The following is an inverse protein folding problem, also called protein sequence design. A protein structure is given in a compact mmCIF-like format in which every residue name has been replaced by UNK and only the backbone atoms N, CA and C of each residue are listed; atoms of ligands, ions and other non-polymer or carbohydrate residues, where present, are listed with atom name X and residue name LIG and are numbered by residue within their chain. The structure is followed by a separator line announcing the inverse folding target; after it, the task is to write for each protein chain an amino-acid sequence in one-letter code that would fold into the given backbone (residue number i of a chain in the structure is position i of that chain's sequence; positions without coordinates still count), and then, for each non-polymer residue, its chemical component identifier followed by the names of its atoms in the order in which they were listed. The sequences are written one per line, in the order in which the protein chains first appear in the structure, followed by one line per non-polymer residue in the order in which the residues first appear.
data_IF_098910053572
#
_entry.id   IF_098910053572
#
_cell.length_a   1.000
_cell.length_b   1.000
_cell.length_c   1.000
_cell.angle_alpha   90.00
_cell.angle_beta   90.00
_cell.angle_gamma   90.00
#
_symmetry.space_group_name_H-M   'P 1'
#
loop_
_entity.id
_entity.type
_entity.pdbx_description
1 polymer ?
#
# COMPACT_ATOMS: atom_id res chain seq x y z
N UNK A 1 17.08 22.06 17.28
CA UNK A 1 15.84 21.92 18.08
C UNK A 1 14.89 22.62 16.59
N UNK A 2 14.85 22.36 15.39
CA UNK A 2 14.07 23.41 14.89
C UNK A 2 12.35 22.89 14.34
N UNK A 3 11.14 23.45 15.25
CA UNK A 3 10.07 23.64 14.93
C UNK A 3 9.48 23.70 13.28
N UNK A 4 9.42 22.84 12.58
CA UNK A 4 8.34 23.09 11.42
C UNK A 4 7.50 23.08 11.54
N UNK A 5 6.74 24.16 11.51
CA UNK A 5 4.95 24.91 11.74
C UNK A 5 4.72 23.93 10.58
N UNK A 6 3.24 23.70 10.76
CA UNK A 6 2.72 23.22 9.68
C UNK A 6 2.22 24.03 8.53
N UNK A 7 2.26 24.07 7.17
CA UNK A 7 1.62 25.59 6.88
C UNK A 7 0.16 24.39 6.26
N UNK A 8 -0.94 25.15 6.77
CA UNK A 8 -1.97 25.24 6.17
C UNK A 8 -2.67 25.86 5.24
N UNK A 9 -2.85 25.46 3.87
CA UNK A 9 -3.43 26.43 2.87
C UNK A 9 -4.58 25.48 3.10
N UNK A 10 -5.75 26.86 2.53
CA UNK A 10 -6.75 26.60 2.64
C UNK A 10 -7.57 27.29 1.40
N UNK A 11 -8.00 26.60 0.29
CA UNK A 11 -8.71 26.76 -0.81
C UNK A 11 -10.43 26.52 -0.76
N UNK A 12 -10.95 27.72 -0.99
CA UNK A 12 -12.39 27.54 -1.02
C UNK A 12 -12.95 27.43 -2.10
N UNK A 13 -13.35 26.25 -2.52
CA UNK A 13 -14.18 25.97 -3.85
C UNK A 13 -15.54 25.60 -3.93
N UNK A 14 -16.46 26.68 -4.48
CA UNK A 14 -17.99 26.50 -4.21
C UNK A 14 -18.41 25.45 -4.67
N UNK A 15 -19.17 24.62 -3.07
CA UNK A 15 -20.78 23.97 -3.17
C UNK A 15 -20.09 22.57 -2.46
N UNK A 16 -18.86 22.35 -2.11
CA UNK A 16 -18.62 20.54 -1.93
C UNK A 16 -17.79 20.63 -0.89
N UNK A 17 -17.86 21.54 0.37
CA UNK A 17 -16.89 21.05 1.23
C UNK A 17 -15.37 21.44 1.63
N UNK A 18 -15.19 22.48 1.88
CA UNK A 18 -13.55 22.85 2.43
C UNK A 18 -12.51 21.57 1.91
N UNK A 19 -11.72 21.82 1.33
CA UNK A 19 -10.75 20.38 0.99
C UNK A 19 -9.35 21.28 1.45
N UNK A 20 -8.80 20.02 2.97
CA UNK A 20 -7.91 20.80 3.46
C UNK A 20 -6.26 19.82 3.51
N UNK A 21 -5.50 20.15 3.80
CA UNK A 21 -4.22 19.66 3.65
C UNK A 21 -3.34 19.65 4.61
N UNK A 22 -2.66 18.25 4.80
CA UNK A 22 -2.04 18.18 6.28
C UNK A 22 -0.86 17.52 6.16
N UNK A 23 0.78 17.99 6.42
CA UNK A 23 1.96 17.05 5.96
C UNK A 23 2.06 16.52 7.39
N UNK A 24 2.49 15.04 7.77
CA UNK A 24 3.15 14.50 9.01
C UNK A 24 4.35 13.90 8.29
N UNK A 25 5.48 14.11 9.45
CA UNK A 25 6.43 13.25 9.54
C UNK A 25 6.80 12.35 11.08
N UNK A 26 7.04 11.59 10.62
CA UNK A 26 7.23 10.57 11.58
C UNK A 26 9.00 9.61 12.02
N UNK A 27 9.32 9.81 13.05
CA UNK A 27 10.58 9.58 13.35
C UNK A 27 10.84 8.16 13.63
N UNK A 28 11.52 7.63 13.41
CA UNK A 28 11.75 5.73 13.90
C UNK A 28 11.82 5.30 15.30
N UNK A 29 12.21 6.45 15.77
CA UNK A 29 12.66 6.27 17.24
C UNK A 29 13.69 5.27 18.04
N UNK A 30 14.16 4.88 16.55
CA UNK A 30 15.34 3.82 16.91
C UNK A 30 14.51 2.09 17.15
N UNK A 31 13.24 1.62 16.28
CA UNK A 31 12.96 0.95 16.14
C UNK A 31 13.63 -0.32 15.07
N UNK A 32 13.76 -1.42 15.69
CA UNK A 32 14.36 -2.21 14.75
C UNK A 32 13.64 -3.28 13.09
N UNK A 33 12.61 -2.90 13.83
CA UNK A 33 11.11 -3.14 12.73
C UNK A 33 9.74 -2.97 12.87
N UNK A 34 9.35 -2.46 12.00
CA UNK A 34 7.73 -1.49 12.23
C UNK A 34 6.68 -2.33 11.75
N UNK A 35 5.63 -2.30 11.99
CA UNK A 35 4.26 -2.69 11.89
C UNK A 35 3.39 -1.59 11.26
N UNK A 36 3.36 -1.54 10.03
CA UNK A 36 2.29 0.00 9.42
C UNK A 36 1.07 -0.47 9.42
N UNK A 37 0.40 -0.30 9.47
CA UNK A 37 -1.57 -0.41 9.18
C UNK A 37 -2.16 1.07 8.65
N UNK A 38 -2.66 0.89 7.37
CA UNK A 38 -3.44 1.79 6.75
C UNK A 38 -4.41 1.62 6.31
N UNK A 39 -5.86 2.22 7.20
CA UNK A 39 -7.14 2.29 6.99
C UNK A 39 -8.16 3.26 6.67
N UNK A 40 -8.46 3.32 5.43
CA UNK A 40 -8.59 4.17 4.38
C UNK A 40 -10.15 4.03 3.81
N UNK A 41 -11.37 4.60 4.33
CA UNK A 41 -12.66 4.17 3.49
C UNK A 41 -12.94 4.29 2.84
N UNK A 42 -12.51 5.40 1.71
CA UNK A 42 -12.32 5.44 -0.13
C UNK A 42 -11.89 6.64 -0.49
N UNK A 43 -11.03 6.57 -1.52
CA UNK A 43 -9.99 7.67 -1.95
C UNK A 43 -8.94 7.46 -3.05
N UNK A 44 -8.10 7.90 -3.07
CA UNK A 44 -6.53 7.37 -3.55
C UNK A 44 -5.80 7.47 -2.73
N UNK A 45 -5.05 6.12 -2.80
CA UNK A 45 -4.23 6.13 -1.93
C UNK A 45 -2.51 5.77 -3.09
N UNK A 46 -1.76 6.50 -2.44
CA UNK A 46 0.13 6.47 -2.66
C UNK A 46 0.87 5.95 -1.77
N UNK A 47 1.42 4.89 -2.11
CA UNK A 47 2.88 4.49 -0.73
C UNK A 47 3.69 4.35 -1.55
N UNK A 48 4.76 4.36 -1.61
CA UNK A 48 6.45 4.56 -1.83
C UNK A 48 7.00 4.29 -0.45
N UNK A 49 8.32 4.14 -1.19
CA UNK A 49 9.65 4.66 -0.70
C UNK A 49 10.24 5.72 -0.86
N UNK A 50 11.56 5.74 0.47
CA UNK A 50 12.26 7.29 -0.01
C UNK A 50 11.87 7.98 1.06
N UNK A 51 11.37 7.69 2.58
CA UNK A 51 11.26 8.45 3.19
C UNK A 51 13.05 8.40 4.19
N UNK A 52 13.83 9.79 4.16
CA UNK A 52 14.52 9.85 5.55
C UNK A 52 14.12 9.69 7.00
N UNK A 53 13.02 9.67 7.35
CA UNK A 53 12.28 9.45 8.87
C UNK A 53 11.94 7.88 8.47
N UNK A 54 10.64 7.53 9.44
CA UNK A 54 10.08 6.31 9.03
C UNK A 54 9.40 6.32 8.08
N UNK A 55 8.43 8.00 8.33
CA UNK A 55 7.44 8.28 7.51
C UNK A 55 7.28 10.09 7.11
N UNK A 56 7.28 9.97 5.88
CA UNK A 56 6.39 11.32 5.36
C UNK A 56 5.29 11.31 4.77
N UNK A 57 4.00 11.68 5.15
CA UNK A 57 2.81 11.44 4.79
C UNK A 57 2.40 13.31 4.10
N UNK A 58 1.89 13.18 3.08
CA UNK A 58 1.11 14.41 2.81
C UNK A 58 -0.85 13.96 2.52
N UNK A 59 -1.51 14.47 3.35
CA UNK A 59 -3.09 14.34 3.29
C UNK A 59 -3.83 15.48 2.77
N UNK A 60 -4.73 14.91 1.34
CA UNK A 60 -5.28 16.17 1.36
C UNK A 60 -6.83 15.10 1.42
N UNK A 61 -7.86 16.12 2.39
CA UNK A 61 -9.08 15.48 2.37
C UNK A 61 -10.40 16.51 2.46
N UNK A 62 -11.19 16.38 2.82
CA UNK A 62 -12.70 17.04 2.58
C UNK A 62 -12.68 17.64 4.66
N UNK A 63 -12.78 18.50 5.07
CA UNK A 63 -13.45 18.72 6.43
C UNK A 63 -14.01 18.06 7.07
N UNK A 64 -15.10 17.47 6.58
CA UNK A 64 -16.32 17.29 6.57
C UNK A 64 -15.73 15.35 7.16
N UNK A 65 -14.99 14.90 6.70
CA UNK A 65 -14.19 13.67 6.22
C UNK A 65 -13.36 13.36 7.71
N UNK A 66 -13.12 14.57 8.25
CA UNK A 66 -12.19 14.23 9.48
C UNK A 66 -11.04 14.27 8.45
N UNK A 67 -9.96 14.57 9.53
CA UNK A 67 -8.67 14.74 9.26
C UNK A 67 -7.80 13.53 9.56
N UNK A 68 -7.22 12.99 8.72
CA UNK A 68 -5.86 11.44 8.88
C UNK A 68 -5.28 11.47 10.83
N UNK A 69 -5.72 10.43 10.69
CA UNK A 69 -4.64 10.06 12.49
C UNK A 69 -3.92 9.29 11.98
N UNK A 70 -2.69 9.80 12.43
CA UNK A 70 -1.47 9.32 12.91
C UNK A 70 -1.09 9.14 14.03
N UNK A 71 -0.62 7.50 14.44
CA UNK A 71 -0.35 7.30 15.75
C UNK A 71 1.03 6.31 15.29
N UNK A 72 1.91 6.87 16.33
CA UNK A 72 2.93 5.85 15.83
C UNK A 72 3.75 5.18 17.35
N UNK A 73 3.72 4.19 17.71
CA UNK A 73 4.39 3.74 19.39
C UNK A 73 5.88 2.52 18.92
N UNK A 74 6.69 2.79 20.12
CA UNK A 74 7.64 1.86 20.14
C UNK A 74 7.70 0.91 20.96
N UNK A 75 7.27 -0.68 21.03
CA UNK A 75 7.78 -1.19 22.16
C UNK A 75 8.89 -2.21 21.89
N UNK A 76 9.57 -2.15 23.43
CA UNK A 76 11.34 -2.83 22.88
C UNK A 76 11.94 -1.85 21.45
N UNK A 77 11.63 -3.36 20.53
CA UNK A 77 12.72 -2.75 19.19
C UNK A 77 11.49 -2.88 18.00
N UNK A 78 10.10 -2.96 17.96
CA UNK A 78 9.35 -3.34 17.32
C UNK A 78 8.53 -2.12 17.34
N UNK A 79 8.14 -0.96 16.23
CA UNK A 79 7.68 0.05 16.20
C UNK A 79 6.09 -0.37 15.93
N UNK A 80 5.13 0.31 15.90
CA UNK A 80 3.79 0.53 15.13
C UNK A 80 3.31 1.84 14.92
N UNK A 81 2.84 1.75 13.54
CA UNK A 81 2.42 2.78 13.02
C UNK A 81 0.88 2.76 12.47
N UNK A 82 0.24 3.33 12.73
CA UNK A 82 -1.40 3.46 12.54
C UNK A 82 -1.76 4.65 11.70
N UNK A 83 -2.18 4.62 10.40
CA UNK A 83 -3.03 5.69 10.09
C UNK A 83 -3.88 5.18 9.50
N UNK A 84 -4.86 6.37 9.76
CA UNK A 84 -6.40 5.70 9.39
C UNK A 84 -7.47 6.93 9.54
N UNK A 85 -8.38 6.74 8.41
CA UNK A 85 -9.54 7.75 8.05
C UNK A 85 -10.70 7.70 9.34
N UNK A 86 -10.88 8.93 10.23
CA UNK A 86 -11.81 8.89 11.28
C UNK A 86 -13.28 7.92 10.75
N UNK A 87 -14.03 7.27 11.26
CA UNK A 87 -15.31 6.99 10.95
C UNK A 87 -16.12 7.77 10.83
N UNK A 88 -16.19 8.92 9.80
CA UNK A 88 -17.59 9.65 9.66
C UNK A 88 -18.20 8.91 8.62
N UNK A 89 -19.74 8.68 8.66
CA UNK A 89 -20.68 8.23 7.97
C UNK A 89 -20.62 9.37 6.94
N UNK A 90 -19.60 9.36 5.87
CA UNK A 90 -20.06 10.23 4.58
C UNK A 90 -20.09 9.54 3.37
N UNK A 91 -21.77 9.59 3.34
CA UNK A 91 -21.96 9.04 1.90
C UNK A 91 -21.94 10.48 1.00
N UNK A 92 -21.06 9.93 0.40
CA UNK A 92 -20.59 10.66 -0.73
C UNK A 92 -19.49 10.58 -1.95
N UNK A 93 -19.63 11.15 -2.58
CA UNK A 93 -18.21 11.18 -3.57
C UNK A 93 -17.02 11.60 -2.93
N UNK A 94 -15.94 10.87 -2.90
CA UNK A 94 -14.73 11.01 -1.95
C UNK A 94 -13.57 10.98 -3.06
N UNK A 95 -13.83 11.38 -4.14
CA UNK A 95 -12.62 12.01 -5.40
C UNK A 95 -11.66 12.86 -4.79
N UNK A 96 -12.11 13.53 -3.61
CA UNK A 96 -11.11 14.37 -3.11
C UNK A 96 -10.16 14.33 -1.93
N UNK A 97 -10.10 12.67 -1.56
CA UNK A 97 -9.50 12.24 -0.21
C UNK A 97 -7.87 11.09 -1.03
N UNK A 98 -7.25 11.88 -0.69
CA UNK A 98 -5.62 11.64 -1.45
C UNK A 98 -4.55 11.42 -0.30
N UNK A 99 -4.03 10.32 -0.38
CA UNK A 99 -2.88 10.41 0.60
C UNK A 99 -1.39 10.00 0.42
N UNK A 100 -0.60 11.01 -0.11
CA UNK A 100 0.66 10.30 -0.54
C UNK A 100 1.38 9.76 0.55
N UNK A 101 1.80 8.49 1.13
CA UNK A 101 2.62 8.12 2.18
C UNK A 101 4.36 7.75 1.42
N UNK A 102 4.92 8.31 2.21
CA UNK A 102 6.26 7.77 1.74
C UNK A 102 7.11 7.06 2.87
N UNK A 103 7.79 6.07 2.69
CA UNK A 103 7.81 4.89 4.03
C UNK A 103 9.60 4.65 4.17
N UNK A 104 10.32 5.01 4.98
CA UNK A 104 11.86 4.14 5.16
C UNK A 104 12.29 2.76 4.06
N UNK A 105 12.92 3.04 3.84
CA UNK A 105 13.26 1.42 2.70
C UNK A 105 14.44 0.28 3.56
N UNK A 106 15.08 1.64 4.88
CA UNK A 106 16.06 0.58 5.14
C UNK A 106 15.63 -0.35 6.55
N UNK A 107 14.48 -0.02 6.92
CA UNK A 107 14.06 -0.58 8.34
C UNK A 107 12.99 -1.87 7.85
N UNK A 108 13.22 -3.27 8.26
CA UNK A 108 11.86 -4.16 7.85
C UNK A 108 10.74 -3.83 8.29
N UNK A 109 9.82 -3.85 7.05
CA UNK A 109 8.48 -3.49 7.91
C UNK A 109 7.69 -4.74 6.98
N UNK A 110 6.35 -4.60 8.30
CA UNK A 110 5.16 -5.59 7.85
C UNK A 110 3.93 -4.06 7.53
N UNK A 111 3.59 -4.38 6.39
CA UNK A 111 2.26 -3.53 5.80
C UNK A 111 1.06 -4.03 5.79
N UNK A 112 0.27 -3.31 6.31
CA UNK A 112 -1.62 -3.93 6.12
C UNK A 112 -2.18 -2.75 5.38
N UNK A 113 -2.78 -3.08 4.35
CA UNK A 113 -3.48 -1.36 3.56
C UNK A 113 -5.00 -1.91 3.70
N UNK A 114 -5.83 -1.77 4.48
CA UNK A 114 -6.94 -1.66 3.96
C UNK A 114 -8.15 -0.39 3.72
N UNK A 115 -8.55 -0.99 2.25
CA UNK A 115 -9.59 0.06 1.81
C UNK A 115 -11.04 0.08 1.43
N UNK A 116 -11.97 0.56 2.07
CA UNK A 116 -13.34 0.30 1.53
C UNK A 116 -13.53 0.50 0.09
N UNK A 117 -13.22 1.62 -0.90
CA UNK A 117 -13.33 2.03 -2.39
C UNK A 117 -12.46 3.04 -2.45
N UNK A 118 -11.78 2.84 -3.80
CA UNK A 118 -11.15 3.83 -4.51
C UNK A 118 -9.91 2.90 -5.35
N UNK A 119 -8.58 3.55 -5.82
CA UNK A 119 -7.52 3.24 -6.15
C UNK A 119 -6.60 3.26 -5.21
N UNK A 120 -5.86 2.64 -4.99
CA UNK A 120 -4.49 2.04 -4.75
C UNK A 120 -3.23 1.98 -5.01
N UNK A 121 -2.07 2.49 -5.21
CA UNK A 121 -0.92 2.18 -6.08
C UNK A 121 0.34 2.33 -5.04
N UNK A 122 1.28 1.31 -4.61
CA UNK A 122 1.70 0.52 -3.53
C UNK A 122 2.98 0.32 -4.36
N UNK A 123 4.43 1.19 -4.73
CA UNK A 123 5.58 0.99 -4.88
C UNK A 123 6.64 1.01 -4.26
N UNK A 124 6.75 -0.53 -3.78
CA UNK A 124 7.67 -1.12 -2.58
C UNK A 124 8.74 -2.03 -2.92
N UNK A 125 8.70 -1.67 -3.93
CA UNK A 125 10.02 -2.43 -4.15
C UNK A 125 11.34 -2.43 -3.93
N UNK A 126 11.56 -1.50 -3.68
CA UNK A 126 13.23 -1.05 -2.66
C UNK A 126 12.93 -0.70 -1.36
N UNK A 127 11.94 -1.42 -0.28
CA UNK A 127 11.97 -1.19 0.87
C UNK A 127 12.15 -2.58 1.41
N UNK A 128 12.40 -2.68 2.77
CA UNK A 128 12.65 -3.44 3.13
C UNK A 128 11.57 -4.75 3.67
N UNK A 129 10.42 -4.92 2.88
CA UNK A 129 9.57 -5.79 2.86
C UNK A 129 9.67 -7.13 3.26
N UNK A 130 8.47 -7.20 4.35
CA UNK A 130 9.03 -8.69 5.04
C UNK A 130 6.99 -9.37 4.77
N UNK A 131 6.31 -8.42 5.24
CA UNK A 131 5.04 -9.04 4.45
C UNK A 131 4.23 -7.68 4.20
N UNK A 132 2.84 -7.92 3.19
CA UNK A 132 2.22 -7.02 2.66
C UNK A 132 0.87 -7.81 2.81
N UNK A 133 -0.04 -7.13 3.61
CA UNK A 133 -1.43 -7.54 3.34
C UNK A 133 -2.15 -6.09 3.08
N UNK A 134 -3.20 -6.53 1.89
CA UNK A 134 -3.90 -5.43 0.59
C UNK A 134 -5.46 -6.10 0.65
N UNK A 135 -6.59 -5.14 1.66
CA UNK A 135 -7.63 -5.64 1.74
C UNK A 135 -8.56 -4.70 0.63
N UNK A 136 -9.27 -4.66 -0.22
CA UNK A 136 -9.99 -3.61 -0.93
C UNK A 136 -11.07 -4.22 -1.28
N UNK A 137 -12.00 -3.34 -0.70
CA UNK A 137 -13.47 -3.74 -0.91
C UNK A 137 -14.03 -3.22 -2.38
N UNK A 138 -14.12 -2.12 -3.29
CA UNK A 138 -14.08 -2.01 -4.43
C UNK A 138 -12.67 -0.86 -5.10
N UNK A 139 -12.46 -1.10 -6.22
CA UNK A 139 -11.65 -0.28 -7.26
C UNK A 139 -10.31 -0.65 -7.54
N UNK A 140 -9.52 -0.31 -7.94
CA UNK A 140 -7.98 -0.80 -8.61
C UNK A 140 -6.99 -0.55 -7.17
N UNK A 141 -6.07 -1.35 -7.69
CA UNK A 141 -5.05 -1.49 -6.21
C UNK A 141 -4.04 -1.88 -7.35
N UNK A 142 -3.10 -1.55 -7.73
CA UNK A 142 -1.61 -1.44 -8.19
C UNK A 142 -0.82 -1.89 -7.12
N UNK A 143 0.02 -2.54 -6.91
CA UNK A 143 1.13 -3.56 -6.02
C UNK A 143 2.22 -3.53 -7.25
N UNK A 144 3.50 -2.87 -6.66
CA UNK A 144 4.54 -2.56 -7.37
C UNK A 144 5.61 -2.77 -6.88
N UNK A 145 6.63 -4.21 -6.58
CA UNK A 145 7.46 -5.06 -6.09
C UNK A 145 8.81 -5.34 -6.92
N UNK A 146 8.45 -4.44 -8.40
CA UNK A 146 9.69 -4.40 -9.01
C UNK A 146 10.70 -3.60 -8.45
N UNK A 147 12.08 -4.44 -8.35
CA UNK A 147 12.87 -3.45 -7.94
C UNK A 147 14.51 -4.64 -7.44
N UNK A 148 15.16 -3.96 -6.73
CA UNK A 148 15.81 -5.44 -5.46
C UNK A 148 15.25 -5.54 -4.05
N UNK A 149 14.67 -7.12 -4.10
CA UNK A 149 13.70 -7.45 -3.34
C UNK A 149 14.99 -7.80 -1.93
N UNK A 150 15.21 -7.21 -0.64
CA UNK A 150 16.14 -7.66 -0.03
C UNK A 150 15.62 -8.41 1.18
N UNK A 151 15.14 -9.60 0.88
CA UNK A 151 14.93 -10.91 1.79
C UNK A 151 13.64 -11.54 1.00
N UNK A 152 13.08 -12.73 1.83
CA UNK A 152 12.15 -13.42 1.19
C UNK A 152 10.27 -12.49 1.90
N UNK A 153 9.15 -12.48 0.92
CA UNK A 153 8.23 -11.94 1.31
C UNK A 153 7.07 -12.38 1.16
N UNK A 154 6.36 -12.39 2.21
CA UNK A 154 4.92 -13.13 1.87
C UNK A 154 3.75 -11.73 1.23
N UNK A 155 2.92 -11.85 0.41
CA UNK A 155 2.16 -10.90 -0.14
C UNK A 155 0.87 -11.73 -0.36
N UNK A 156 -0.06 -11.06 0.36
CA UNK A 156 -1.84 -11.23 0.19
C UNK A 156 -2.35 -10.21 -0.53
N UNK A 157 -3.19 -10.23 -1.72
CA UNK A 157 -3.96 -8.76 -1.78
C UNK A 157 -5.14 -9.78 -2.04
N UNK A 158 -6.82 -9.23 -1.14
CA UNK A 158 -7.79 -9.38 -1.36
C UNK A 158 -8.59 -8.28 -1.50
N UNK A 159 -9.33 -8.66 -3.14
CA UNK A 159 -10.06 -7.72 -3.83
C UNK A 159 -11.73 -7.82 -3.70
N UNK A 160 -12.66 -7.35 -3.73
CA UNK A 160 -13.91 -7.40 -3.69
C UNK A 160 -14.27 -7.67 -4.94
N UNK A 161 -14.47 -6.25 -5.64
CA UNK A 161 -14.68 -5.89 -7.17
C UNK A 161 -14.07 -4.65 -7.29
N UNK A 162 -13.41 -5.21 -8.87
CA UNK A 162 -12.33 -4.27 -9.45
C UNK A 162 -11.21 -4.71 -9.97
N UNK A 163 -9.83 -4.34 -9.84
CA UNK A 163 -9.11 -4.74 -10.58
C UNK A 163 -7.49 -4.38 -9.73
N UNK A 164 -6.86 -6.11 -10.05
CA UNK A 164 -5.82 -5.84 -9.49
C UNK A 164 -4.28 -6.43 -10.15
N UNK A 165 -3.97 -5.19 -9.95
CA UNK A 165 -2.33 -5.72 -11.01
C UNK A 165 -1.44 -5.44 -9.96
N UNK A 166 -0.48 -6.41 -10.14
CA UNK A 166 1.33 -6.84 -9.51
C UNK A 166 1.93 -7.14 -10.12
N UNK A 167 2.96 -6.34 -10.41
CA UNK A 167 4.12 -6.14 -10.81
C UNK A 167 5.53 -6.61 -9.81
N UNK A 168 5.90 -8.12 -10.64
CA UNK A 168 7.20 -8.69 -9.60
C UNK A 168 8.41 -9.18 -9.95
N UNK A 169 9.51 -8.36 -9.24
CA UNK A 169 10.51 -9.04 -10.31
C UNK A 169 11.23 -10.43 -10.51
N UNK A 170 11.77 -10.43 -11.88
CA UNK A 170 12.65 -11.45 -12.66
C UNK A 170 13.54 -12.43 -11.49
N UNK A 171 14.31 -11.32 -10.97
CA UNK A 171 15.51 -11.38 -10.14
C UNK A 171 14.99 -12.58 -9.12
N UNK A 172 13.70 -12.55 -8.36
CA UNK A 172 13.15 -13.25 -7.12
C UNK A 172 12.60 -14.48 -7.85
N UNK A 173 12.44 -15.70 -7.37
CA UNK A 173 11.77 -16.96 -7.05
C UNK A 173 10.39 -16.33 -6.62
N UNK A 174 8.82 -16.74 -7.78
CA UNK A 174 8.00 -16.29 -7.66
C UNK A 174 6.83 -17.27 -7.11
N UNK A 175 6.45 -17.66 -6.42
CA UNK A 175 5.46 -18.51 -6.13
C UNK A 175 3.91 -17.97 -5.41
N UNK A 176 3.31 -17.88 -7.03
CA UNK A 176 1.78 -17.16 -6.80
C UNK A 176 0.50 -18.15 -6.76
N UNK A 177 -0.42 -17.98 -6.32
CA UNK A 177 -1.77 -18.74 -5.92
C UNK A 177 -2.62 -17.38 -6.24
N UNK A 178 -3.38 -17.17 -7.45
CA UNK A 178 -4.68 -16.45 -7.65
C UNK A 178 -5.50 -17.03 -7.74
N UNK A 179 -6.63 -16.85 -7.33
CA UNK A 179 -7.96 -17.01 -7.32
C UNK A 179 -9.17 -15.92 -7.62
N UNK A 180 -9.80 -15.81 -8.97
CA UNK A 180 -10.69 -15.27 -9.09
C UNK A 180 -11.63 -15.45 -8.87
N UNK A 181 -13.22 -14.92 -8.56
CA UNK A 181 -14.38 -15.59 -8.76
C UNK A 181 -15.20 -15.18 -9.63
N UNK A 182 -16.16 -13.96 -10.91
CA UNK A 182 -15.77 -13.69 -12.00
C UNK A 182 -15.27 -12.97 -12.54
N UNK A 183 -14.26 -12.95 -13.75
CA UNK A 183 -13.48 -12.31 -14.26
C UNK A 183 -12.41 -13.12 -15.03
N UNK A 184 -10.96 -12.44 -15.27
CA UNK A 184 -10.12 -12.88 -15.98
C UNK A 184 -9.04 -12.58 -14.87
N UNK A 185 -7.72 -13.76 -15.02
CA UNK A 185 -6.36 -13.67 -14.26
C UNK A 185 -5.54 -13.66 -16.09
N UNK A 186 -5.16 -12.65 -15.92
CA UNK A 186 -4.26 -12.62 -16.64
C UNK A 186 -2.47 -13.04 -16.06
N UNK A 187 -1.30 -13.79 -16.61
CA UNK A 187 -0.04 -13.40 -16.40
C UNK A 187 1.09 -13.88 -17.35
N UNK A 188 1.67 -12.66 -17.28
CA UNK A 188 2.93 -12.33 -18.02
C UNK A 188 3.99 -12.32 -17.57
N UNK A 189 5.11 -13.11 -18.29
CA UNK A 189 6.22 -13.81 -17.83
C UNK A 189 6.65 -14.47 -16.51
N UNK A 190 5.31 -15.65 -16.50
CA UNK A 190 4.71 -16.66 -15.47
C UNK A 190 4.64 -17.91 -16.46
N UNK A 191 4.96 -19.01 -15.67
CA UNK A 191 4.43 -19.95 -16.06
C UNK A 191 3.37 -20.80 -15.38
N UNK A 192 2.63 -20.94 -15.71
CA UNK A 192 1.10 -22.04 -15.23
C UNK A 192 1.66 -23.72 -14.37
N UNK A 193 1.19 -24.09 -13.37
CA UNK A 193 2.11 -25.14 -12.98
C UNK A 193 1.20 -25.79 -11.67
N UNK A 194 -0.05 -26.57 -12.65
CA UNK A 194 -1.03 -27.04 -11.79
C UNK A 194 -1.82 -25.47 -11.42
N UNK A 195 -2.20 -25.15 -9.79
CA UNK A 195 -3.07 -24.26 -9.46
C UNK A 195 -1.62 -22.66 -9.28
N UNK A 196 -0.74 -23.10 -9.60
CA UNK A 196 -0.08 -21.98 -9.02
C UNK A 196 0.93 -21.41 -10.14
N UNK A 197 1.19 -20.03 -10.51
CA UNK A 197 2.23 -19.66 -11.45
C UNK A 197 3.40 -19.29 -10.68
N UNK A 198 4.45 -19.04 -11.70
CA UNK A 198 6.21 -19.23 -11.13
C UNK A 198 6.49 -18.59 -12.29
N UNK A 199 7.55 -18.26 -11.80
CA UNK A 199 8.75 -18.15 -13.03
C UNK A 199 10.35 -18.57 -13.05
N UNK A 200 10.87 -18.52 -14.06
CA UNK A 200 12.52 -19.12 -14.56
C UNK A 200 13.23 -17.92 -13.67
N UNK A 201 13.51 -17.53 -12.39
CA UNK A 201 14.32 -16.51 -11.57
C UNK A 201 15.90 -16.04 -12.88
N UNK A 202 16.20 -14.89 -13.34
CA UNK A 202 17.24 -14.41 -14.00
C UNK A 202 18.62 -14.32 -13.22
N UNK A 203 18.84 -16.21 -13.31
CA UNK A 203 20.17 -15.71 -12.56
C UNK A 203 20.14 -16.68 -11.05
N UNK A 204 20.82 -16.69 -10.17
CA UNK A 204 20.77 -16.72 -8.87
C UNK A 204 19.54 -16.00 -8.19
N UNK A 205 18.47 -16.61 -7.73
CA UNK A 205 17.81 -15.65 -7.14
C UNK A 205 18.14 -15.09 -5.66
N UNK A 206 17.70 -13.67 -5.55
CA UNK A 206 18.01 -12.69 -4.61
C UNK A 206 16.26 -13.01 -3.66
N UNK A 207 15.65 -13.62 -3.81
CA UNK A 207 14.42 -14.08 -2.39
C UNK A 207 13.68 -15.12 -2.89
N UNK A 208 12.70 -15.23 -1.92
CA UNK A 208 11.59 -16.21 -3.11
C UNK A 208 10.22 -14.92 -2.22
N UNK A 209 9.31 -14.63 -3.03
CA UNK A 209 8.10 -14.08 -3.03
C UNK A 209 6.88 -14.66 -2.94
N UNK A 210 6.75 -15.50 -1.96
CA UNK A 210 4.99 -16.15 -2.40
C UNK A 210 3.85 -14.82 -1.84
N UNK A 211 3.35 -14.94 -3.21
CA UNK A 211 1.57 -14.42 -3.25
C UNK A 211 0.67 -15.06 -3.58
N UNK A 212 -0.53 -14.82 -2.90
CA UNK A 212 -1.83 -14.95 -2.52
C UNK A 212 -2.77 -14.03 -2.98
N UNK A 213 -3.41 -13.95 -4.11
CA UNK A 213 -4.61 -12.83 -4.75
C UNK A 213 -5.75 -13.24 -4.74
N UNK A 214 -7.04 -13.01 -4.03
CA UNK A 214 -7.98 -13.45 -4.30
C UNK A 214 -9.08 -12.45 -4.53
N UNK A 215 -9.43 -12.65 -5.76
CA UNK A 215 -10.50 -11.63 -6.54
C UNK A 215 -11.71 -12.21 -6.35
N UNK A 216 -13.03 -10.98 -5.88
CA UNK A 216 -14.48 -11.46 -6.28
C UNK A 216 -14.20 -11.72 -7.85
N UNK A 217 -14.84 -10.70 -8.19
CA UNK A 217 -15.52 -9.63 -9.22
C UNK A 217 -14.33 -9.21 -10.07
N UNK A 218 -14.04 -9.53 -11.45
CA UNK A 218 -13.01 -8.37 -11.83
C UNK A 218 -11.71 -8.57 -12.81
N UNK A 219 -10.39 -7.86 -12.69
CA UNK A 219 -9.71 -9.06 -13.23
C UNK A 219 -8.22 -9.23 -12.57
N UNK A 220 -7.36 -10.17 -12.56
CA UNK A 220 -6.10 -10.10 -11.71
C UNK A 220 -5.06 -9.75 -13.00
N UNK A 221 -4.12 -9.31 -12.54
CA UNK A 221 -2.82 -8.48 -13.77
C UNK A 221 -1.77 -9.21 -12.75
N UNK A 222 -1.25 -10.05 -13.34
CA UNK A 222 0.09 -11.02 -12.37
C UNK A 222 1.58 -10.65 -13.86
N UNK A 223 2.44 -9.03 -13.39
CA UNK A 223 3.54 -9.44 -13.99
C UNK A 223 4.84 -9.47 -13.94
N UNK A 224 5.26 -10.51 -14.07
CA UNK A 224 6.73 -10.72 -14.39
C UNK A 224 7.90 -9.94 -15.14
N UNK A 225 8.89 -8.79 -14.59
CA UNK A 225 9.39 -8.27 -15.44
C UNK A 225 10.54 -7.48 -14.33
#
# INVERSE_FOLDING_TARGET
MALLTPACYVSSDGGSGTVEQDSRSVDLKGAKSVQVQIEMGAGELVMRGGAAQLMDADFRYRARDGKPEVQYDVTGSRGTLNVRQPSHHSIGNNDKNHWELRLNEDVPLDISVKMGAGEGRLELGNTTLHNLDVEVGAGEMKVDLTGHPRGNMDVRVRGGVGEATIRLPKRARLDIEAHGGIGEISARGLDKRGDRWMNEPSGEADATIHVSVNGGIGQINLICE
#
